data_IF_597808102118
#
_entry.id   IF_597808102118
#
_cell.length_a   1.000
_cell.length_b   1.000
_cell.length_c   1.000
_cell.angle_alpha   90.00
_cell.angle_beta   90.00
_cell.angle_gamma   90.00
#
_symmetry.space_group_name_H-M   'P 1'
#
loop_
_entity.id
_entity.type
_entity.pdbx_description
1 polymer ?
#
# COMPACT_ATOMS: atom_id res chain seq x y z
N UNK A 1 9.04 -1.50 0.20
CA UNK A 1 9.07 -0.48 -0.94
C UNK A 1 10.35 0.10 -1.09
N UNK A 2 10.44 -0.55 -2.01
CA UNK A 2 12.16 0.69 -2.68
C UNK A 2 12.18 2.18 -1.91
N UNK A 3 13.60 2.58 -1.87
CA UNK A 3 13.30 3.89 -1.26
C UNK A 3 13.24 5.18 -2.26
N UNK A 4 12.83 5.01 -3.76
CA UNK A 4 12.56 5.92 -4.82
C UNK A 4 11.12 5.83 -4.83
N UNK A 5 10.07 5.27 -4.00
CA UNK A 5 8.80 5.15 -4.04
C UNK A 5 8.59 5.71 -2.18
N UNK A 6 7.48 6.51 -1.85
CA UNK A 6 6.92 6.61 -0.89
C UNK A 6 5.52 5.38 -1.04
N UNK A 7 5.11 4.69 -0.17
CA UNK A 7 4.00 4.06 -0.21
C UNK A 7 3.60 5.30 1.36
N UNK A 8 2.15 5.38 1.24
CA UNK A 8 1.48 5.26 2.49
C UNK A 8 -0.05 5.69 2.47
N UNK A 9 -0.33 5.14 3.52
CA UNK A 9 -1.64 4.31 3.85
C UNK A 9 -2.89 4.82 5.09
N UNK A 10 -3.98 5.67 4.42
CA UNK A 10 -4.64 6.62 5.13
C UNK A 10 -6.28 5.66 5.48
N UNK A 11 -6.67 5.79 6.49
CA UNK A 11 -6.24 5.15 8.10
C UNK A 11 -5.26 4.40 7.68
N UNK A 12 -4.41 4.06 9.04
CA UNK A 12 -3.07 2.97 8.76
C UNK A 12 -3.78 2.03 9.86
N UNK A 13 -4.90 1.65 10.39
CA UNK A 13 -5.60 0.70 10.62
C UNK A 13 -7.12 1.02 10.85
N UNK A 14 -8.10 0.13 10.31
CA UNK A 14 -9.76 0.00 10.40
C UNK A 14 -10.28 -1.20 10.68
N UNK A 15 -10.87 -0.54 11.37
CA UNK A 15 -12.07 -1.97 12.38
C UNK A 15 -13.28 -1.93 11.30
N UNK A 16 -13.27 -3.34 10.81
CA UNK A 16 -14.21 -3.98 9.83
C UNK A 16 -15.18 -5.00 10.83
N UNK A 17 -16.15 -4.79 10.59
CA UNK A 17 -17.91 -5.56 11.81
C UNK A 17 -17.95 -6.36 10.87
N UNK A 18 -18.68 -7.29 11.03
CA UNK A 18 -19.12 -8.51 10.29
C UNK A 18 -19.96 -8.01 9.14
N UNK A 19 -20.10 -8.15 7.79
CA UNK A 19 -20.58 -8.09 6.64
C UNK A 19 -20.36 -6.45 6.51
N UNK A 20 -19.55 -5.75 7.11
CA UNK A 20 -19.05 -4.39 6.66
C UNK A 20 -17.84 -4.07 6.16
N UNK A 21 -18.05 -2.90 5.24
CA UNK A 21 -16.99 -2.17 4.17
C UNK A 21 -15.60 -1.50 5.05
N UNK A 22 -14.57 -1.08 4.88
CA UNK A 22 -13.76 -0.10 5.10
C UNK A 22 -13.31 0.41 3.80
N UNK A 23 -12.76 1.75 3.57
CA UNK A 23 -12.10 2.20 2.65
C UNK A 23 -10.42 2.30 3.14
N UNK A 24 -9.67 2.76 2.33
CA UNK A 24 -8.45 2.80 2.53
C UNK A 24 -7.90 3.49 1.57
N UNK A 25 -7.43 4.83 1.75
CA UNK A 25 -6.40 5.75 0.57
C UNK A 25 -5.23 5.41 0.47
N UNK A 26 -4.63 4.78 -0.35
CA UNK A 26 -3.03 4.12 -1.16
C UNK A 26 -2.56 5.48 -1.69
N UNK A 27 -1.59 6.16 -1.24
CA UNK A 27 -0.49 7.01 -1.99
C UNK A 27 0.51 6.82 -2.44
N UNK A 28 0.85 6.88 -3.38
CA UNK A 28 2.10 6.23 -3.89
C UNK A 28 3.13 7.57 -4.71
N UNK A 29 4.15 7.95 -3.78
CA UNK A 29 4.65 9.23 -4.39
C UNK A 29 6.35 8.87 -5.22
N UNK A 30 6.36 8.84 -6.31
CA UNK A 30 7.98 8.98 -7.11
C UNK A 30 8.87 10.19 -6.42
N UNK A 31 9.80 9.68 -5.37
CA UNK A 31 10.91 10.54 -4.83
C UNK A 31 12.29 10.57 -5.89
N UNK A 32 12.06 9.74 -6.72
CA UNK A 32 13.21 10.18 -7.98
C UNK A 32 12.92 9.07 -9.07
N UNK A 33 13.03 9.42 -10.25
CA UNK A 33 12.84 9.10 -11.51
C UNK A 33 13.50 8.40 -12.05
N UNK A 34 13.14 6.78 -11.89
CA UNK A 34 14.89 5.90 -12.16
C UNK A 34 14.64 5.72 -13.92
N UNK A 35 12.98 5.47 -14.62
CA UNK A 35 12.94 4.69 -15.37
C UNK A 35 12.66 3.40 -15.59
N UNK A 36 12.52 2.78 -14.05
CA UNK A 36 12.72 1.40 -13.62
C UNK A 36 11.41 0.89 -13.25
N UNK A 37 10.93 -0.23 -12.77
CA UNK A 37 9.67 -0.28 -11.81
C UNK A 37 9.99 -0.55 -10.78
N UNK A 38 9.26 -0.22 -9.69
CA UNK A 38 9.56 -0.03 -8.06
C UNK A 38 8.36 -1.15 -7.56
N UNK A 39 8.75 -2.26 -7.04
CA UNK A 39 7.77 -3.05 -6.56
C UNK A 39 7.92 -3.16 -5.14
N UNK A 40 6.49 -3.33 -4.65
CA UNK A 40 6.02 -3.86 -3.08
C UNK A 40 4.82 -4.10 -2.52
N UNK A 41 4.48 -3.96 -1.36
CA UNK A 41 3.18 -4.43 -1.05
C UNK A 41 2.74 -4.02 -0.10
N UNK A 42 1.46 -4.07 0.39
CA UNK A 42 0.98 -3.28 1.47
C UNK A 42 0.34 -4.52 2.20
N UNK A 43 0.71 -4.82 3.14
CA UNK A 43 0.54 -6.11 4.15
C UNK A 43 -0.39 -5.83 5.27
N UNK A 44 -1.97 -6.29 5.15
CA UNK A 44 -3.10 -5.50 6.19
C UNK A 44 -3.08 -6.81 7.49
N UNK A 45 -2.37 -7.15 8.67
CA UNK A 45 -2.61 -7.85 9.27
C UNK A 45 -3.85 -7.62 10.36
N UNK A 46 -4.85 -8.78 10.53
CA UNK A 46 -6.38 -8.76 11.30
C UNK A 46 -5.25 -9.47 12.44
N UNK A 47 -6.70 -8.99 13.88
CA UNK A 47 -6.04 -9.88 14.76
C UNK A 47 -6.91 -10.71 14.94
N UNK A 48 -7.68 -11.48 14.03
CA UNK A 48 -8.23 -12.59 13.98
C UNK A 48 -7.16 -13.85 13.24
N UNK A 49 -5.90 -13.34 12.88
CA UNK A 49 -4.84 -14.48 12.32
C UNK A 49 -5.30 -13.66 10.85
N UNK A 50 -5.63 -13.10 10.03
CA UNK A 50 -5.90 -12.70 8.61
C UNK A 50 -4.68 -12.25 7.97
N UNK A 51 -4.14 -12.04 7.37
CA UNK A 51 -3.31 -11.56 6.26
C UNK A 51 -3.29 -11.60 4.70
N UNK A 52 -3.85 -9.81 4.92
CA UNK A 52 -4.42 -9.49 3.31
C UNK A 52 -2.94 -9.04 2.49
N UNK A 53 -2.33 -9.43 1.36
CA UNK A 53 -1.70 -8.88 0.87
C UNK A 53 -1.67 -8.25 -0.04
N UNK A 54 -1.73 -6.93 -0.75
CA UNK A 54 -1.70 -6.26 -1.60
C UNK A 54 -0.37 -5.89 -2.63
N UNK A 55 -0.64 -6.44 -3.60
CA UNK A 55 1.24 -6.30 -4.53
C UNK A 55 0.89 -4.83 -5.37
N UNK A 56 1.79 -4.30 -5.22
CA UNK A 56 2.13 -2.58 -5.45
C UNK A 56 2.93 -2.67 -6.38
N UNK A 57 2.93 -1.61 -7.36
CA UNK A 57 4.06 -1.23 -9.04
C UNK A 57 3.56 0.05 -8.94
N UNK A 58 5.12 0.63 -8.66
CA UNK A 58 5.02 1.68 -9.38
C UNK A 58 6.15 2.09 -10.21
N UNK A 59 6.24 3.38 -11.22
CA UNK A 59 7.49 3.10 -11.55
C UNK A 59 7.53 5.16 -11.92
N UNK A 60 8.29 5.88 -11.14
CA UNK A 60 8.28 7.23 -11.88
C UNK A 60 8.98 7.58 -13.48
N UNK A 61 8.18 7.89 -14.02
CA UNK A 61 8.17 8.62 -15.22
C UNK A 61 8.53 10.07 -15.29
N UNK A 62 9.22 10.78 -16.12
CA UNK A 62 9.37 11.79 -16.93
C UNK A 62 8.04 12.88 -17.70
#
# INVERSE_FOLDING_TARGET
MPPEVALEVTPPAVTVLPGASRELAVTLTARSVTGTYSFGEIAMKGDRGHLVRIPVVAMGFK
#
